data_IF_894679234507
#
_entry.id   IF_894679234507
#
_cell.length_a   1.000
_cell.length_b   1.000
_cell.length_c   1.000
_cell.angle_alpha   90.00
_cell.angle_beta   90.00
_cell.angle_gamma   90.00
#
_symmetry.space_group_name_H-M   'P 1'
#
loop_
_entity.id
_entity.type
_entity.pdbx_description
1 polymer ?
#
# COMPACT_ATOMS: atom_id res chain seq x y z
N UNK A 1 29.58 -46.08 -25.59
CA UNK A 1 28.34 -45.40 -25.07
C UNK A 1 27.52 -45.07 -23.64
N UNK A 2 27.39 -46.26 -23.10
CA UNK A 2 26.17 -46.52 -22.46
C UNK A 2 26.97 -45.70 -20.95
N UNK A 3 27.92 -45.80 -20.76
CA UNK A 3 28.74 -45.18 -19.74
C UNK A 3 28.27 -43.49 -19.66
N UNK A 4 28.70 -43.10 -20.83
CA UNK A 4 28.41 -41.67 -21.33
C UNK A 4 27.38 -41.32 -20.74
N UNK A 5 26.14 -42.15 -21.58
CA UNK A 5 24.85 -42.00 -21.07
C UNK A 5 24.41 -41.23 -19.74
N UNK A 6 25.15 -43.07 -19.10
CA UNK A 6 24.65 -42.34 -17.58
C UNK A 6 25.62 -41.39 -16.76
N UNK A 7 26.27 -40.88 -17.35
CA UNK A 7 27.57 -39.77 -16.96
C UNK A 7 26.63 -38.48 -17.24
N UNK A 8 25.92 -38.31 -18.26
CA UNK A 8 24.80 -37.47 -18.78
C UNK A 8 23.70 -37.77 -18.21
N UNK A 9 23.31 -38.57 -17.82
CA UNK A 9 21.90 -38.45 -17.11
C UNK A 9 22.02 -38.46 -15.21
N UNK A 10 23.48 -38.65 -14.91
CA UNK A 10 23.24 -38.26 -13.73
C UNK A 10 23.63 -36.68 -13.63
N UNK A 11 24.13 -35.98 -14.30
CA UNK A 11 24.54 -34.41 -14.20
C UNK A 11 23.35 -33.36 -14.56
N UNK A 12 22.12 -33.99 -15.23
CA UNK A 12 20.84 -33.77 -15.20
C UNK A 12 19.62 -33.68 -13.91
N UNK A 13 20.12 -34.80 -13.67
CA UNK A 13 19.35 -35.20 -12.25
C UNK A 13 19.95 -34.10 -10.80
N UNK A 14 21.12 -33.73 -11.03
CA UNK A 14 21.89 -32.80 -10.49
C UNK A 14 21.33 -31.77 -10.35
N UNK A 15 21.09 -30.92 -11.82
CA UNK A 15 20.93 -29.43 -11.90
C UNK A 15 19.29 -29.75 -12.17
N UNK A 16 18.63 -30.61 -11.59
CA UNK A 16 16.79 -30.31 -10.93
C UNK A 16 16.81 -29.69 -9.29
N UNK A 17 18.06 -29.82 -8.91
CA UNK A 17 18.07 -29.76 -7.16
C UNK A 17 18.18 -28.29 -6.36
N UNK A 18 17.83 -27.25 -7.29
CA UNK A 18 17.71 -25.81 -6.77
C UNK A 18 16.20 -25.98 -5.66
N UNK A 19 16.59 -25.57 -4.60
CA UNK A 19 15.26 -25.38 -4.05
C UNK A 19 14.75 -24.30 -4.31
N UNK A 20 13.27 -24.10 -5.01
CA UNK A 20 12.91 -22.91 -4.63
C UNK A 20 12.44 -22.64 -3.77
N UNK A 21 13.12 -21.66 -3.14
CA UNK A 21 13.23 -21.38 -1.62
C UNK A 21 11.77 -20.11 -2.26
N UNK A 22 10.11 -21.04 -2.58
CA UNK A 22 9.43 -19.45 -2.52
C UNK A 22 9.62 -18.55 -1.39
N UNK A 23 9.37 -17.63 -1.20
CA UNK A 23 10.06 -16.42 -0.25
C UNK A 23 9.66 -16.38 0.66
N UNK A 24 10.11 -17.33 2.09
CA UNK A 24 10.21 -17.26 3.25
C UNK A 24 9.59 -15.28 3.79
N UNK A 25 8.40 -15.87 3.77
CA UNK A 25 7.63 -14.31 4.89
C UNK A 25 8.78 -14.26 6.16
N UNK A 26 9.18 -13.03 6.22
CA UNK A 26 10.29 -13.58 7.35
C UNK A 26 9.13 -13.13 8.63
N UNK A 27 9.21 -14.16 9.24
CA UNK A 27 8.17 -14.49 10.61
C UNK A 27 9.29 -14.14 11.96
N UNK A 28 9.56 -12.74 11.85
CA UNK A 28 10.47 -11.80 12.73
C UNK A 28 8.90 -11.82 13.58
N UNK A 29 8.97 -12.43 14.93
CA UNK A 29 7.81 -11.93 15.96
C UNK A 29 8.01 -10.51 16.22
N UNK A 30 7.14 -9.32 15.71
CA UNK A 30 6.94 -8.47 16.16
C UNK A 30 6.57 -7.80 17.25
N UNK A 31 7.50 -7.32 18.16
CA UNK A 31 7.33 -6.85 19.66
C UNK A 31 6.42 -5.33 19.58
N UNK A 32 5.17 -5.42 19.18
CA UNK A 32 4.41 -3.98 19.34
C UNK A 32 4.63 -3.77 20.53
N UNK A 33 4.73 -3.90 21.57
CA UNK A 33 4.39 -3.18 22.86
C UNK A 33 5.92 -2.47 23.44
N UNK A 34 7.01 -2.01 22.90
CA UNK A 34 8.25 -1.91 22.76
C UNK A 34 8.51 -0.77 21.52
N UNK A 35 8.10 -0.89 20.79
CA UNK A 35 8.79 -0.47 19.45
C UNK A 35 7.38 0.77 18.72
N UNK A 36 7.28 1.31 18.23
CA UNK A 36 5.94 1.80 17.97
C UNK A 36 6.05 1.65 16.10
N UNK A 37 6.05 0.43 15.74
CA UNK A 37 5.80 -0.04 14.66
C UNK A 37 4.25 0.42 13.94
N UNK A 38 3.79 0.85 14.21
CA UNK A 38 2.28 1.61 13.48
C UNK A 38 2.56 2.43 13.06
N UNK A 39 3.72 3.74 13.53
CA UNK A 39 4.09 4.64 12.50
C UNK A 39 4.51 4.44 11.33
N UNK A 40 5.20 3.29 11.19
CA UNK A 40 5.79 3.18 9.78
C UNK A 40 4.41 1.99 8.73
N UNK A 41 3.93 1.57 9.65
CA UNK A 41 2.50 0.23 8.96
C UNK A 41 1.80 2.20 8.81
N UNK A 42 1.33 2.91 9.66
CA UNK A 42 0.76 3.64 9.21
C UNK A 42 1.20 5.14 7.52
N UNK A 43 2.49 4.53 7.11
CA UNK A 43 2.87 4.71 5.87
C UNK A 43 2.62 4.17 4.95
N UNK A 44 2.88 2.36 5.15
CA UNK A 44 2.69 1.42 4.01
C UNK A 44 1.46 1.42 4.07
N UNK A 45 0.88 1.64 2.49
CA UNK A 45 -0.39 1.16 1.73
C UNK A 45 -0.57 -0.19 2.17
N UNK A 46 0.10 -1.31 1.82
CA UNK A 46 0.41 -2.79 2.20
C UNK A 46 -0.10 -3.12 3.39
N UNK A 47 0.32 -2.38 4.41
CA UNK A 47 0.22 -2.69 5.81
C UNK A 47 -1.52 -2.91 6.20
N UNK A 48 -1.81 -4.52 6.59
CA UNK A 48 -2.83 -4.56 7.09
C UNK A 48 -3.24 -3.46 8.18
N UNK A 49 -5.08 -2.71 8.26
CA UNK A 49 -5.66 -2.23 9.27
C UNK A 49 -5.47 -2.53 10.27
N UNK A 50 -6.09 -3.78 10.53
CA UNK A 50 -5.99 -4.55 11.59
C UNK A 50 -5.07 -5.07 12.52
N UNK A 51 -3.62 -5.16 11.37
CA UNK A 51 -2.50 -5.27 12.57
C UNK A 51 -1.98 -3.84 12.86
N UNK A 52 -2.19 -3.06 11.91
CA UNK A 52 -1.67 -1.45 12.81
C UNK A 52 -2.15 -1.24 13.54
N UNK A 53 -3.71 -1.82 14.23
CA UNK A 53 -4.79 -0.87 15.22
C UNK A 53 -3.88 -2.02 16.03
N UNK A 54 -4.06 -2.83 15.79
CA UNK A 54 -3.35 -3.94 17.00
C UNK A 54 -2.17 -3.46 17.69
N UNK A 55 -1.35 -2.90 16.79
CA UNK A 55 -0.19 -2.30 17.19
C UNK A 55 0.36 -1.26 18.34
N UNK A 56 -0.82 -0.73 17.30
CA UNK A 56 -0.64 0.81 18.30
C UNK A 56 -0.92 0.23 19.49
N UNK A 57 -2.60 -0.61 19.31
CA UNK A 57 -2.76 -0.40 21.45
C UNK A 57 -2.08 -1.38 21.82
N UNK A 58 -1.22 -2.50 21.36
CA UNK A 58 -0.21 -3.10 22.25
C UNK A 58 1.06 -2.18 22.61
N UNK A 59 1.29 -0.84 22.05
CA UNK A 59 2.31 -0.39 22.15
C UNK A 59 1.79 0.70 22.96
N UNK A 60 0.82 0.96 23.02
CA UNK A 60 0.06 2.31 23.99
C UNK A 60 -0.82 1.96 25.19
N UNK A 61 -0.89 0.47 25.67
CA UNK A 61 -1.66 -0.39 26.99
C UNK A 61 -0.68 0.50 28.23
N UNK A 62 -1.38 0.87 28.82
CA UNK A 62 -0.77 1.09 30.31
C UNK A 62 0.39 2.36 30.11
N UNK A 63 0.24 3.50 28.99
CA UNK A 63 0.93 4.53 29.03
C UNK A 63 0.13 5.80 29.06
N UNK A 64 0.69 6.73 29.32
CA UNK A 64 0.11 7.64 29.88
C UNK A 64 -0.14 8.48 27.97
N UNK A 65 -1.14 9.73 27.85
CA UNK A 65 -1.40 9.84 26.95
C UNK A 65 -1.28 11.49 27.21
N UNK A 66 0.14 12.50 26.69
CA UNK A 66 0.78 13.32 26.49
C UNK A 66 0.38 14.27 25.74
N UNK A 67 0.69 15.61 25.65
CA UNK A 67 0.92 16.36 24.43
C UNK A 67 1.93 15.76 23.42
N UNK A 68 1.72 15.72 21.82
CA UNK A 68 2.56 15.45 20.66
C UNK A 68 3.24 14.32 20.73
N UNK A 69 2.36 13.02 21.66
CA UNK A 69 2.82 11.72 21.15
C UNK A 69 2.60 10.54 20.26
N UNK A 70 1.55 11.38 19.67
CA UNK A 70 1.31 10.87 18.20
C UNK A 70 -0.35 9.96 18.59
N UNK A 71 -0.93 10.20 19.55
CA UNK A 71 -2.12 9.08 20.14
C UNK A 71 -3.19 9.92 19.16
N UNK A 72 -3.45 11.00 19.25
CA UNK A 72 -4.71 11.96 18.43
C UNK A 72 -4.27 11.86 16.78
N UNK A 73 -3.00 11.77 16.65
CA UNK A 73 -2.85 11.91 14.88
C UNK A 73 -3.24 10.09 14.73
N UNK A 74 -2.80 9.11 15.29
CA UNK A 74 -3.64 7.67 15.18
C UNK A 74 -4.92 7.22 15.21
N UNK A 75 -6.08 7.92 16.12
CA UNK A 75 -7.13 7.77 16.04
C UNK A 75 -7.99 8.42 15.39
N UNK A 76 -7.29 9.30 14.41
CA UNK A 76 -7.69 10.37 13.19
C UNK A 76 -7.59 9.78 11.84
N UNK A 77 -6.28 9.06 11.75
CA UNK A 77 -6.37 7.65 11.07
C UNK A 77 -7.01 6.61 10.82
N UNK A 78 -7.14 6.06 11.89
CA UNK A 78 -8.17 5.04 12.48
C UNK A 78 -9.26 5.57 11.88
N UNK A 79 -9.69 6.30 12.26
CA UNK A 79 -11.41 6.76 11.82
C UNK A 79 -11.56 7.11 10.53
N UNK A 80 -10.46 8.07 9.73
CA UNK A 80 -10.60 7.62 8.23
C UNK A 80 -10.39 6.55 7.02
N UNK A 81 -9.63 5.60 8.19
CA UNK A 81 -9.56 4.38 6.79
C UNK A 81 -10.75 3.40 7.31
N UNK A 82 -10.81 3.05 8.49
CA UNK A 82 -11.93 2.11 8.83
C UNK A 82 -13.21 1.89 8.06
N UNK A 83 -13.35 2.78 7.21
CA UNK A 83 -15.01 2.67 6.17
C UNK A 83 -14.22 2.92 5.01
N UNK A 84 -12.85 2.52 4.36
CA UNK A 84 -12.10 2.71 3.37
C UNK A 84 -11.48 1.54 2.89
N UNK A 85 -11.52 0.80 3.55
CA UNK A 85 -10.63 -0.26 2.99
C UNK A 85 -11.13 -1.39 2.21
N UNK A 86 -10.25 -2.13 1.82
CA UNK A 86 -10.65 -3.46 0.65
C UNK A 86 -10.87 -4.85 1.32
N UNK A 87 -11.97 -5.76 0.86
CA UNK A 87 -12.20 -6.95 1.31
C UNK A 87 -11.32 -7.68 2.43
N UNK A 88 -9.62 -7.09 2.04
CA UNK A 88 -8.83 -8.35 2.65
C UNK A 88 -8.41 -7.04 3.73
N UNK A 89 -8.98 -5.91 4.22
CA UNK A 89 -8.05 -4.94 5.46
C UNK A 89 -7.52 -4.31 4.80
N UNK A 90 -6.76 -4.51 3.66
CA UNK A 90 -5.62 -3.60 3.16
C UNK A 90 -6.36 -2.26 2.78
N UNK A 91 -5.83 -0.93 2.53
CA UNK A 91 -5.62 0.29 2.31
C UNK A 91 -5.95 0.07 0.60
N UNK A 92 -6.27 1.22 -0.17
CA UNK A 92 -6.03 1.54 -1.41
C UNK A 92 -4.65 1.99 -1.83
N UNK A 93 -4.23 1.39 -3.15
CA UNK A 93 -2.92 1.89 -3.03
C UNK A 93 -2.91 3.39 -3.82
N UNK A 94 -1.81 4.23 -3.72
CA UNK A 94 -1.81 5.47 -4.46
C UNK A 94 -1.69 5.15 -5.85
N UNK A 95 -1.60 4.08 -6.33
CA UNK A 95 -1.39 4.37 -7.63
C UNK A 95 -2.84 3.80 -8.59
N UNK A 96 -3.52 3.05 -7.50
CA UNK A 96 -5.03 2.65 -8.03
C UNK A 96 -5.70 3.54 -7.82
N UNK A 97 -5.78 4.72 -6.89
CA UNK A 97 -6.82 5.77 -7.11
C UNK A 97 -5.96 7.33 -7.86
N UNK A 98 -4.83 7.26 -8.37
CA UNK A 98 -4.72 7.87 -9.62
C UNK A 98 -4.90 7.42 -11.03
N UNK A 99 -4.80 5.98 -11.28
CA UNK A 99 -5.61 5.27 -12.54
C UNK A 99 -7.21 5.61 -12.10
N UNK A 100 -7.98 5.50 -11.19
CA UNK A 100 -9.09 5.75 -11.28
C UNK A 100 -9.42 7.06 -11.45
N UNK A 101 -8.40 8.17 -10.94
CA UNK A 101 -8.69 9.15 -11.41
C UNK A 101 -8.78 10.04 -12.61
N UNK A 102 -7.44 9.13 -13.64
CA UNK A 102 -7.46 9.59 -14.86
C UNK A 102 -8.56 9.14 -15.55
N UNK A 103 -8.97 7.74 -15.35
CA UNK A 103 -10.18 7.27 -15.61
C UNK A 103 -11.37 7.70 -15.48
N UNK A 104 -11.50 8.61 -14.52
CA UNK A 104 -12.67 9.45 -13.99
C UNK A 104 -12.66 10.53 -15.31
N UNK A 105 -11.27 11.67 -15.04
CA UNK A 105 -10.80 12.56 -15.63
C UNK A 105 -10.97 12.47 -17.36
N UNK A 106 -10.69 11.43 -17.61
CA UNK A 106 -10.84 11.45 -19.28
C UNK A 106 -12.58 10.93 -19.40
N UNK A 107 -13.18 10.12 -19.10
CA UNK A 107 -14.65 9.87 -18.46
C UNK A 107 -15.72 10.86 -18.78
N UNK A 108 -14.71 11.97 -18.13
CA UNK A 108 -16.23 12.99 -18.14
C UNK A 108 -15.61 14.19 -19.09
N UNK A 109 -14.62 14.06 -19.58
CA UNK A 109 -13.88 14.77 -21.34
C UNK A 109 -14.74 14.68 -21.96
N UNK A 110 -15.05 13.26 -21.72
CA UNK A 110 -15.42 12.66 -23.52
C UNK A 110 -17.27 13.64 -22.81
N UNK A 111 -17.53 13.34 -21.81
CA UNK A 111 -19.40 13.76 -21.48
C UNK A 111 -19.35 15.32 -20.98
N UNK A 112 -18.67 15.76 -21.55
CA UNK A 112 -18.73 17.69 -21.81
C UNK A 112 -18.83 18.15 -23.35
N UNK A 113 -18.84 17.16 -24.42
CA UNK A 113 -19.40 17.39 -25.57
C UNK A 113 -20.72 17.07 -25.72
N UNK A 114 -21.43 16.89 -25.06
CA UNK A 114 -23.11 16.66 -24.48
C UNK A 114 -23.82 17.98 -23.52
N UNK A 115 -23.05 18.60 -22.63
CA UNK A 115 -23.74 19.36 -22.00
C UNK A 115 -23.47 21.11 -22.29
N UNK A 116 -24.34 21.80 -22.76
CA UNK A 116 -24.84 23.16 -22.85
C UNK A 116 -25.00 23.81 -21.47
N UNK A 117 -24.03 23.62 -20.74
CA UNK A 117 -24.28 24.47 -19.23
C UNK A 117 -23.27 24.98 -18.61
N UNK A 118 -22.98 26.29 -18.08
CA UNK A 118 -21.80 27.05 -18.10
C UNK A 118 -21.80 26.99 -16.67
N UNK A 119 -21.82 25.81 -16.28
CA UNK A 119 -22.19 25.35 -14.15
C UNK A 119 -20.90 24.71 -14.00
N UNK A 120 -20.33 23.92 -14.75
CA UNK A 120 -18.93 23.22 -14.43
C UNK A 120 -17.49 23.79 -14.36
N UNK A 121 -17.64 24.64 -14.69
CA UNK A 121 -15.68 25.14 -14.82
C UNK A 121 -15.60 25.55 -14.30
N UNK A 122 -16.32 26.01 -12.84
CA UNK A 122 -15.35 26.68 -11.40
C UNK A 122 -15.81 25.51 -10.49
N UNK A 123 -15.72 24.01 -10.91
CA UNK A 123 -16.00 23.11 -9.98
C UNK A 123 -14.50 22.03 -9.85
N UNK A 124 -14.13 22.20 -10.75
CA UNK A 124 -12.53 21.11 -11.16
C UNK A 124 -11.63 22.59 -10.97
N UNK A 125 -10.67 21.69 -9.75
CA UNK A 125 -9.76 22.65 -9.84
C UNK A 125 -8.52 22.61 -11.01
N UNK A 126 -8.67 23.66 -11.72
CA UNK A 126 -7.95 23.90 -12.79
C UNK A 126 -6.16 23.44 -12.14
N UNK A 127 -6.43 21.58 -12.42
CA UNK A 127 -4.96 21.29 -12.70
C UNK A 127 -3.79 22.14 -13.76
N UNK A 128 -3.08 23.03 -12.74
CA UNK A 128 -2.13 23.79 -13.88
C UNK A 128 -1.79 22.99 -14.98
N UNK A 129 -1.49 23.48 -16.64
CA UNK A 129 -1.22 22.56 -17.51
C UNK A 129 0.29 22.19 -17.56
N UNK A 130 1.16 22.08 -16.08
CA UNK A 130 2.05 21.70 -16.14
C UNK A 130 2.40 21.26 -14.47
N UNK A 131 3.34 19.88 -14.78
CA UNK A 131 3.53 19.19 -13.27
C UNK A 131 4.72 19.56 -13.12
N UNK A 132 5.63 20.33 -13.59
CA UNK A 132 6.99 20.65 -13.24
C UNK A 132 7.36 21.72 -12.21
N UNK A 133 6.82 21.77 -11.14
CA UNK A 133 6.93 22.17 -9.75
C UNK A 133 7.96 22.07 -9.06
N UNK A 134 9.33 21.47 -10.07
CA UNK A 134 10.88 21.32 -9.50
C UNK A 134 11.71 22.23 -10.79
N UNK A 135 11.68 23.86 -10.09
CA UNK A 135 13.13 24.27 -10.48
C UNK A 135 12.80 25.58 -9.55
N UNK A 136 14.06 26.00 -8.73
CA UNK A 136 14.18 26.77 -7.81
C UNK A 136 14.81 26.60 -6.92
#
# INVERSE_FOLDING_TARGET
MKKLLTFVLMAILYLTAFPLNAQQSENQQKNYSEYPYWIDMMQDASANFYETVDAFNQYWDGREITKGCGYKPFKRWEDHWRNRLNADGTRKVESEVYDEFEKFVSNYANRDNDFQGNQLKNRVIQVPDNPTGMVG
#
